data_IF_361420335684
#
_entry.id   IF_361420335684
#
_cell.length_a   1.000
_cell.length_b   1.000
_cell.length_c   1.000
_cell.angle_alpha   90.00
_cell.angle_beta   90.00
_cell.angle_gamma   90.00
#
_symmetry.space_group_name_H-M   'P 1'
#
loop_
_entity.id
_entity.type
_entity.pdbx_description
1 polymer ?
#
# COMPACT_ATOMS: atom_id res chain seq x y z
N UNK A 1 15.94 10.76 32.02
CA UNK A 1 15.39 11.48 30.48
C UNK A 1 14.78 10.34 29.33
N UNK A 2 13.31 10.12 29.32
CA UNK A 2 13.14 9.46 28.57
C UNK A 2 12.28 10.05 27.26
N UNK A 3 13.28 9.85 26.22
CA UNK A 3 12.98 10.25 25.04
C UNK A 3 12.00 9.75 24.20
N UNK A 4 11.09 10.72 24.37
CA UNK A 4 9.47 10.71 23.47
C UNK A 4 9.76 9.94 21.85
N UNK A 5 9.64 8.34 21.96
CA UNK A 5 9.45 7.52 21.01
C UNK A 5 8.65 8.41 19.96
N UNK A 6 9.12 8.92 18.60
CA UNK A 6 8.34 9.57 17.57
C UNK A 6 7.56 8.40 16.62
N UNK A 7 6.69 7.02 17.51
CA UNK A 7 6.43 6.45 16.82
C UNK A 7 4.84 6.28 16.46
N UNK A 8 4.30 6.60 15.08
CA UNK A 8 3.19 5.94 15.27
C UNK A 8 2.68 5.03 15.80
N UNK A 9 1.60 5.21 16.55
CA UNK A 9 1.12 3.57 17.27
C UNK A 9 0.26 3.10 16.07
N UNK A 10 0.42 1.50 16.50
CA UNK A 10 -0.20 0.45 15.11
C UNK A 10 -1.31 0.45 15.84
N UNK A 11 -2.47 0.69 14.47
CA UNK A 11 -4.04 0.09 15.17
C UNK A 11 -3.89 -1.54 15.28
N UNK A 12 -3.01 -2.19 14.80
CA UNK A 12 -2.74 -3.79 14.74
C UNK A 12 -1.95 -4.11 16.20
N UNK A 13 -2.90 -5.53 16.78
CA UNK A 13 -2.60 -5.71 17.88
C UNK A 13 -1.35 -6.40 18.01
N UNK A 14 -0.58 -6.61 18.84
CA UNK A 14 0.78 -7.18 19.02
C UNK A 14 1.46 -7.06 18.02
N UNK A 15 1.58 -5.55 17.40
CA UNK A 15 2.45 -5.35 16.62
C UNK A 15 2.92 -3.95 17.14
N UNK A 16 4.44 -3.74 16.79
CA UNK A 16 5.19 -3.00 17.76
C UNK A 16 4.82 -1.05 17.04
N UNK A 17 5.11 -0.24 17.58
CA UNK A 17 5.36 1.55 17.48
C UNK A 17 5.46 1.53 16.23
N UNK A 18 5.09 1.78 14.56
CA UNK A 18 5.87 2.25 13.34
C UNK A 18 7.12 2.95 14.19
N UNK A 19 7.95 2.56 13.08
CA UNK A 19 9.76 3.21 12.90
C UNK A 19 9.61 4.06 10.94
N UNK A 20 10.39 4.95 11.36
CA UNK A 20 10.23 5.31 10.18
C UNK A 20 11.21 4.53 9.06
N UNK A 21 11.09 3.99 7.77
CA UNK A 21 11.56 3.41 7.11
C UNK A 21 12.12 4.42 5.61
N UNK A 22 12.18 5.56 6.15
CA UNK A 22 12.84 6.39 5.05
C UNK A 22 11.49 7.17 4.56
N UNK A 23 11.64 8.57 3.61
CA UNK A 23 11.06 9.53 3.68
C UNK A 23 9.64 10.06 4.26
N UNK A 24 8.32 9.01 3.91
CA UNK A 24 6.87 9.06 4.16
C UNK A 24 6.68 7.81 4.91
N UNK A 25 8.15 6.90 4.66
CA UNK A 25 7.44 5.07 4.89
C UNK A 25 7.27 4.78 6.55
N UNK A 26 6.63 4.36 6.96
CA UNK A 26 6.47 3.79 8.30
C UNK A 26 6.22 1.99 7.86
N UNK A 27 7.42 1.97 8.52
CA UNK A 27 7.87 0.19 9.09
C UNK A 27 7.03 -0.34 10.18
N UNK A 28 6.61 -1.72 10.61
CA UNK A 28 5.69 -1.85 11.73
C UNK A 28 6.06 -3.62 11.79
N UNK A 29 6.24 -3.84 13.27
CA UNK A 29 7.27 -5.16 13.10
C UNK A 29 5.71 -5.94 14.10
N UNK A 30 5.10 -7.42 13.71
CA UNK A 30 4.74 -8.06 14.94
C UNK A 30 5.20 -9.46 14.61
N UNK A 31 4.79 -10.53 15.42
CA UNK A 31 5.36 -12.17 15.65
C UNK A 31 3.86 -12.88 15.52
N UNK A 32 3.61 -13.67 14.76
CA UNK A 32 2.75 -14.62 14.78
C UNK A 32 2.80 -15.66 15.93
N UNK A 33 1.86 -15.46 16.80
CA UNK A 33 2.09 -15.98 18.18
C UNK A 33 1.64 -17.59 17.97
N UNK A 34 1.11 -17.82 17.05
CA UNK A 34 0.85 -19.23 16.86
C UNK A 34 2.17 -19.77 16.29
N UNK A 35 2.50 -19.31 14.68
CA UNK A 35 3.45 -19.85 14.06
C UNK A 35 5.11 -19.29 14.18
N UNK A 36 5.07 -18.32 15.21
CA UNK A 36 6.35 -17.61 15.49
C UNK A 36 6.90 -16.72 14.15
N UNK A 37 6.23 -16.80 12.46
CA UNK A 37 6.46 -16.11 12.21
C UNK A 37 6.51 -14.36 12.34
N UNK A 38 7.67 -13.88 11.66
CA UNK A 38 7.83 -12.78 11.60
C UNK A 38 7.55 -11.83 10.56
N UNK A 39 6.86 -10.73 10.97
CA UNK A 39 5.79 -9.97 9.67
C UNK A 39 6.40 -8.73 10.29
N UNK A 40 6.66 -8.21 8.59
CA UNK A 40 7.11 -6.37 8.55
C UNK A 40 6.17 -5.79 7.68
N UNK A 41 5.42 -4.81 7.93
CA UNK A 41 4.29 -4.10 6.96
C UNK A 41 4.68 -2.62 6.65
N UNK A 42 5.06 -2.40 5.49
CA UNK A 42 5.23 -0.86 4.90
C UNK A 42 4.34 -0.11 4.89
N UNK A 43 3.85 0.80 5.26
CA UNK A 43 2.92 1.65 5.11
C UNK A 43 3.40 3.27 4.39
N UNK A 44 2.04 3.39 3.33
CA UNK A 44 2.62 5.05 3.02
C UNK A 44 1.20 6.02 2.87
N UNK A 45 0.99 7.05 3.64
CA UNK A 45 -0.06 7.76 3.35
C UNK A 45 0.44 8.43 2.19
N UNK A 46 -0.91 8.76 1.81
CA UNK A 46 -1.62 9.93 0.86
C UNK A 46 -1.02 10.92 0.86
N UNK A 47 -0.89 12.13 0.25
CA UNK A 47 -0.47 13.78 0.16
C UNK A 47 -1.76 14.22 0.49
N UNK A 48 -2.86 13.67 -0.27
CA UNK A 48 -4.40 14.41 -0.27
C UNK A 48 -5.14 13.27 0.16
N UNK A 49 -7.01 14.35 0.91
CA UNK A 49 -7.38 13.15 1.06
C UNK A 49 -8.77 13.09 0.11
N UNK A 50 -9.73 12.36 0.35
CA UNK A 50 -10.43 11.89 -0.97
C UNK A 50 -11.83 11.98 -0.50
N UNK A 51 -13.05 12.50 -1.21
CA UNK A 51 -14.34 12.98 -1.15
C UNK A 51 -14.92 12.84 0.58
N UNK A 52 -14.88 11.38 0.44
CA UNK A 52 -16.29 10.80 1.46
C UNK A 52 -15.28 10.63 3.16
N UNK A 53 -13.83 11.00 3.19
CA UNK A 53 -13.58 11.12 4.36
C UNK A 53 -12.12 12.12 4.67
N UNK A 54 -12.97 13.63 5.11
CA UNK A 54 -11.74 14.60 5.65
C UNK A 54 -10.76 14.14 6.28
N UNK A 55 -11.65 13.05 7.34
CA UNK A 55 -10.16 13.19 8.76
C UNK A 55 -9.44 11.35 8.34
N UNK A 56 -9.81 11.00 7.43
CA UNK A 56 -8.90 9.78 6.65
C UNK A 56 -7.85 9.73 4.83
N UNK A 57 -6.18 9.98 5.69
CA UNK A 57 -6.32 9.71 4.44
C UNK A 57 -5.87 7.91 3.74
N UNK A 58 -5.88 8.02 2.37
CA UNK A 58 -5.72 6.66 1.70
C UNK A 58 -3.98 6.47 2.37
N UNK A 59 -4.31 5.24 2.28
CA UNK A 59 -2.97 4.66 2.50
C UNK A 59 -2.64 3.05 1.70
N UNK A 60 -1.40 3.23 1.43
CA UNK A 60 -0.77 1.79 0.79
C UNK A 60 -0.31 1.04 2.20
N UNK A 61 -0.41 -0.33 1.91
CA UNK A 61 0.68 -1.29 2.63
C UNK A 61 0.80 -2.12 1.83
N UNK A 62 2.25 -2.36 2.20
CA UNK A 62 2.63 -3.98 2.06
C UNK A 62 2.96 -4.86 3.08
N UNK A 63 3.09 -6.34 3.48
CA UNK A 63 2.94 -7.07 4.35
C UNK A 63 4.18 -8.22 3.60
N UNK A 64 4.88 -8.42 4.55
CA UNK A 64 5.82 -9.39 4.49
C UNK A 64 6.15 -10.11 5.73
N UNK A 65 6.00 -11.56 5.54
CA UNK A 65 6.34 -12.84 6.37
C UNK A 65 7.65 -13.48 6.02
N UNK A 66 8.83 -13.70 7.36
CA UNK A 66 9.25 -14.70 7.03
C UNK A 66 10.48 -13.76 6.25
N UNK A 67 10.65 -12.49 6.03
CA UNK A 67 11.02 -11.96 4.99
C UNK A 67 10.82 -12.52 3.42
N UNK A 68 9.59 -12.50 3.31
CA UNK A 68 9.42 -13.29 1.91
C UNK A 68 7.53 -11.78 1.67
N UNK A 69 7.62 -10.64 0.77
CA UNK A 69 6.92 -10.64 0.43
C UNK A 69 5.52 -11.10 0.33
N UNK A 70 4.40 -10.94 0.71
CA UNK A 70 3.15 -11.32 1.21
C UNK A 70 1.43 -11.01 0.52
N UNK A 71 1.39 -9.68 0.53
CA UNK A 71 0.36 -8.94 -0.20
C UNK A 71 0.53 -7.93 0.17
N UNK A 72 -0.37 -6.94 -0.91
CA UNK A 72 -0.27 -5.30 -0.39
C UNK A 72 -1.97 -5.00 -0.20
N UNK A 73 -1.95 -3.86 0.21
CA UNK A 73 -3.52 -3.20 0.10
C UNK A 73 -3.31 -2.01 -0.13
N UNK A 74 -4.31 -0.85 -1.13
CA UNK A 74 -4.86 0.19 -1.08
C UNK A 74 -6.10 0.21 0.04
N UNK A 75 -5.82 1.20 0.96
CA UNK A 75 -7.35 1.34 1.41
C UNK A 75 -7.31 2.50 1.04
N UNK A 76 -8.71 3.00 0.41
CA UNK A 76 -8.98 5.09 0.12
C UNK A 76 -9.68 5.38 1.16
N UNK A 77 -10.02 4.46 2.47
CA UNK A 77 -10.86 5.51 3.58
C UNK A 77 -12.15 5.69 3.12
N UNK A 78 -12.57 4.94 2.16
CA UNK A 78 -14.43 5.43 1.29
C UNK A 78 -14.59 3.89 0.81
N UNK A 79 -15.76 4.00 1.10
CA UNK A 79 -16.47 2.60 0.25
C UNK A 79 -16.43 2.22 -1.71
N UNK A 80 -15.72 1.60 -1.55
CA UNK A 80 -15.37 1.40 -3.12
C UNK A 80 -17.01 1.23 -4.06
N UNK A 81 -17.10 1.63 -4.94
CA UNK A 81 -17.87 1.09 -6.12
C UNK A 81 -17.70 -0.13 -6.14
N UNK A 82 -18.76 -0.93 -6.94
CA UNK A 82 -19.00 -2.49 -7.29
C UNK A 82 -17.93 -2.53 -7.78
N UNK A 83 -17.37 -4.09 -8.16
CA UNK A 83 -16.01 -4.73 -9.31
C UNK A 83 -16.52 -4.60 -10.28
N UNK A 84 -16.27 -3.93 -11.21
CA UNK A 84 -15.85 -4.20 -12.90
C UNK A 84 -15.39 -4.57 -13.38
N UNK A 85 -14.63 -5.69 -13.11
CA UNK A 85 -13.90 -6.45 -13.52
C UNK A 85 -13.55 -7.81 -13.00
N UNK A 86 -14.40 -9.00 -13.87
CA UNK A 86 -13.75 -10.09 -13.33
C UNK A 86 -12.41 -10.65 -13.09
N UNK A 87 -12.16 -11.36 -11.80
CA UNK A 87 -10.16 -12.02 -11.44
C UNK A 87 -10.40 -13.38 -13.14
N UNK A 88 -9.36 -13.54 -12.85
CA UNK A 88 -8.78 -14.83 -13.66
C UNK A 88 -9.45 -15.78 -12.59
N UNK A 89 -9.56 -16.35 -11.75
CA UNK A 89 -10.01 -16.97 -11.10
C UNK A 89 -11.88 -16.98 -10.32
N UNK A 90 -12.70 -15.68 -11.02
CA UNK A 90 -13.90 -15.20 -10.59
C UNK A 90 -13.80 -14.41 -9.79
N UNK A 91 -12.79 -14.53 -8.93
CA UNK A 91 -12.97 -12.69 -7.64
C UNK A 91 -13.11 -12.09 -8.37
N UNK A 92 -13.84 -10.80 -7.57
CA UNK A 92 -14.49 -9.95 -7.74
C UNK A 92 -13.02 -8.63 -7.94
N UNK A 93 -12.87 -7.74 -9.25
CA UNK A 93 -11.87 -7.11 -9.09
C UNK A 93 -12.31 -5.81 -9.43
N UNK A 94 -11.70 -4.41 -8.85
CA UNK A 94 -11.61 -3.32 -9.72
C UNK A 94 -10.43 -3.23 -10.65
N UNK A 95 -10.99 -2.64 -11.41
CA UNK A 95 -9.92 -1.73 -12.60
C UNK A 95 -9.67 -0.34 -11.90
N UNK A 96 -8.32 -0.02 -11.84
CA UNK A 96 -7.74 1.37 -11.61
C UNK A 96 -6.78 1.47 -12.20
N UNK A 97 -6.83 2.89 -12.38
CA UNK A 97 -5.43 3.58 -13.13
C UNK A 97 -4.31 3.93 -12.25
N UNK A 98 -2.90 3.24 -12.98
CA UNK A 98 -2.00 3.76 -11.79
C UNK A 98 -0.67 4.42 -12.54
N UNK A 99 -1.02 5.92 -11.65
CA UNK A 99 0.47 6.28 -12.38
C UNK A 99 1.74 6.17 -11.74
N UNK A 100 2.88 6.00 -11.85
CA UNK A 100 4.06 5.82 -11.29
C UNK A 100 5.00 6.40 -12.28
N UNK A 101 5.29 8.06 -11.56
CA UNK A 101 6.18 8.59 -12.50
C UNK A 101 5.49 9.15 -13.70
N UNK A 102 6.48 9.05 -14.94
CA UNK A 102 5.76 9.40 -16.12
C UNK A 102 4.99 7.73 -16.91
N UNK A 103 4.91 7.14 -16.11
CA UNK A 103 4.09 5.59 -16.95
C UNK A 103 2.87 5.95 -16.07
N UNK A 104 1.68 5.51 -17.18
CA UNK A 104 0.30 5.14 -16.20
C UNK A 104 -0.03 3.72 -17.27
N UNK A 105 -0.98 3.06 -16.38
CA UNK A 105 -1.60 1.60 -16.75
C UNK A 105 -2.83 1.15 -15.86
N UNK A 106 -3.32 0.37 -16.15
CA UNK A 106 -4.07 -0.03 -15.47
C UNK A 106 -4.34 -1.43 -15.21
N UNK A 107 -4.77 -1.50 -13.73
CA UNK A 107 -4.83 -2.63 -13.09
C UNK A 107 -5.76 -3.75 -12.64
N UNK A 108 -6.29 -4.53 -12.23
CA UNK A 108 -7.38 -5.13 -11.87
C UNK A 108 -6.70 -5.70 -10.49
N UNK A 109 -7.51 -4.87 -9.13
CA UNK A 109 -6.55 -5.15 -8.32
C UNK A 109 -8.21 -6.17 -7.36
N UNK A 110 -7.44 -7.20 -6.50
CA UNK A 110 -8.99 -7.86 -6.33
C UNK A 110 -10.00 -6.72 -5.11
N UNK A 111 -11.16 -7.07 -5.44
CA UNK A 111 -12.22 -6.21 -4.64
C UNK A 111 -12.30 -7.00 -3.39
N UNK A 112 -11.67 -6.29 -1.91
CA UNK A 112 -12.22 -6.76 -1.01
C UNK A 112 -13.17 -6.25 -0.34
N UNK A 113 -14.27 -6.89 -0.17
CA UNK A 113 -15.75 -6.38 0.68
C UNK A 113 -15.98 -5.16 0.58
N UNK A 114 -15.79 -4.10 -0.86
CA UNK A 114 -16.04 -2.93 -0.50
C UNK A 114 -14.76 -2.07 -0.16
N UNK A 115 -14.02 -2.49 0.82
CA UNK A 115 -13.42 -1.63 1.96
C UNK A 115 -11.81 -1.36 1.19
N UNK A 116 -11.15 -2.24 0.58
CA UNK A 116 -9.85 -2.17 -0.01
C UNK A 116 -9.61 -3.27 -1.20
N UNK A 117 -8.40 -2.62 -1.85
CA UNK A 117 -8.08 -3.41 -3.23
C UNK A 117 -6.86 -3.71 -2.92
N UNK A 118 -6.72 -5.49 -3.03
CA UNK A 118 -5.57 -6.43 -2.91
C UNK A 118 -4.60 -5.86 -4.23
N UNK A 119 -3.58 -5.44 -3.99
CA UNK A 119 -2.75 -4.43 -5.10
C UNK A 119 -1.63 -6.23 -5.84
N UNK A 120 -1.59 -5.78 -6.97
CA UNK A 120 -0.43 -6.90 -7.43
C UNK A 120 1.13 -6.69 -7.10
N UNK A 121 1.79 -7.61 -6.96
CA UNK A 121 3.17 -7.65 -6.95
C UNK A 121 3.88 -6.77 -7.97
N UNK A 122 3.25 -6.48 -9.11
CA UNK A 122 4.10 -5.69 -10.31
C UNK A 122 4.20 -4.12 -10.10
N UNK A 123 2.76 -3.83 -9.39
CA UNK A 123 2.72 -2.53 -8.78
C UNK A 123 2.98 -1.86 -7.46
N UNK A 124 3.06 -2.93 -6.85
CA UNK A 124 4.38 -2.71 -5.49
C UNK A 124 5.63 -2.26 -5.66
N UNK A 125 6.23 -3.41 -6.60
CA UNK A 125 7.96 -3.27 -7.00
C UNK A 125 7.84 -1.62 -7.75
N UNK A 126 7.07 -1.05 -8.49
CA UNK A 126 6.89 -0.06 -9.36
C UNK A 126 6.69 1.22 -8.18
N UNK A 127 5.76 1.32 -7.11
CA UNK A 127 5.83 2.34 -5.78
C UNK A 127 6.40 2.22 -5.32
N UNK A 128 7.54 1.33 -4.80
CA UNK A 128 8.83 1.19 -4.21
C UNK A 128 9.63 2.15 -4.89
N UNK A 129 10.14 2.64 -6.11
CA UNK A 129 11.38 2.53 -6.84
C UNK A 129 10.89 3.87 -7.44
N UNK A 130 9.47 4.76 -6.76
CA UNK A 130 8.76 6.01 -7.66
C UNK A 130 9.17 6.87 -6.73
N UNK A 131 9.05 7.78 -7.66
CA UNK A 131 8.85 9.82 -6.97
C UNK A 131 7.78 9.80 -6.81
N UNK A 132 6.90 9.58 -7.61
CA UNK A 132 5.26 10.14 -7.82
C UNK A 132 4.51 8.88 -8.02
N UNK A 133 3.53 8.86 -7.11
CA UNK A 133 2.48 7.33 -7.10
C UNK A 133 1.06 8.15 -7.28
N UNK A 134 0.06 7.47 -8.28
CA UNK A 134 -0.88 8.37 -8.18
C UNK A 134 -2.20 6.81 -8.45
N UNK A 135 -3.09 6.77 -7.65
CA UNK A 135 -4.13 6.02 -8.10
C UNK A 135 -5.38 6.77 -8.59
N UNK A 136 -6.13 6.22 -9.64
CA UNK A 136 -7.62 6.69 -9.50
C UNK A 136 -8.48 5.10 -9.73
N UNK A 137 -9.39 5.84 -8.61
CA UNK A 137 -10.48 5.01 -8.57
C UNK A 137 -11.67 5.05 -8.91
N UNK A 138 -12.77 4.42 -8.68
CA UNK A 138 -13.97 4.80 -8.77
C UNK A 138 -14.85 4.94 -7.83
N UNK A 139 -15.37 6.23 -6.79
CA UNK A 139 -16.10 6.08 -5.64
C UNK A 139 -17.16 6.61 -6.37
N UNK A 140 -18.34 6.32 -5.39
CA UNK A 140 -19.63 6.43 -5.59
C UNK A 140 -19.96 8.17 -6.20
N UNK A 141 -19.18 9.18 -6.54
CA UNK A 141 -19.62 10.41 -6.57
C UNK A 141 -18.86 10.47 -7.96
N UNK A 142 -17.80 9.50 -8.41
CA UNK A 142 -17.15 9.74 -9.58
C UNK A 142 -15.40 8.98 -9.44
N UNK A 143 -14.89 9.58 -10.65
CA UNK A 143 -13.52 9.31 -9.76
C UNK A 143 -12.59 10.15 -9.31
N UNK A 144 -11.91 9.48 -8.74
CA UNK A 144 -11.08 10.32 -7.40
C UNK A 144 -9.66 9.85 -7.43
N UNK A 145 -8.72 10.82 -7.20
CA UNK A 145 -7.13 10.68 -7.37
C UNK A 145 -6.95 10.56 -6.00
N UNK A 146 -6.00 9.31 -5.33
CA UNK A 146 -5.27 9.31 -4.58
C UNK A 146 -3.56 9.77 -4.33
N UNK A 147 -2.77 10.41 -4.45
CA UNK A 147 -1.85 11.15 -4.40
C UNK A 147 -0.60 10.16 -3.61
N UNK A 148 0.46 10.05 -3.69
CA UNK A 148 1.58 9.33 -2.82
C UNK A 148 3.14 10.12 -3.33
N UNK A 149 3.97 10.54 -2.54
CA UNK A 149 5.03 10.39 -2.49
C UNK A 149 6.15 9.55 -1.79
N UNK A 150 6.39 8.55 -2.84
CA UNK A 150 6.91 7.23 -2.19
C UNK A 150 7.96 7.24 -1.94
N UNK A 151 9.06 8.68 -2.92
CA UNK A 151 10.59 8.93 -2.65
C UNK A 151 10.97 8.79 -0.77
N UNK A 152 12.44 7.90 -0.97
CA UNK A 152 13.19 8.42 -0.06
C UNK A 152 12.85 6.90 0.77
N UNK A 153 11.81 5.81 0.21
CA UNK A 153 12.05 4.78 1.37
C UNK A 153 13.64 3.93 1.06
N UNK A 154 14.04 3.60 2.57
CA UNK A 154 15.08 2.87 2.27
C UNK A 154 15.05 1.21 1.58
N UNK A 155 15.25 0.91 0.22
CA UNK A 155 15.27 -0.20 -0.19
C UNK A 155 16.08 -1.54 0.42
N UNK A 156 17.42 -1.02 1.49
CA UNK A 156 18.12 -2.18 1.65
C UNK A 156 17.22 -2.55 2.86
N UNK A 157 15.73 -1.80 3.02
CA UNK A 157 15.04 -2.37 4.43
C UNK A 157 14.21 -3.40 3.99
N UNK A 158 13.36 -2.57 3.15
CA UNK A 158 12.44 -3.40 1.98
C UNK A 158 13.31 -4.79 1.51
N UNK A 159 14.36 -4.88 1.18
CA UNK A 159 15.18 -6.18 0.78
C UNK A 159 15.43 -7.27 1.39
N UNK A 160 15.58 -6.37 2.76
CA UNK A 160 15.57 -6.84 3.69
C UNK A 160 14.66 -8.12 4.57
N UNK A 161 13.62 -6.99 4.93
CA UNK A 161 12.50 -7.62 5.14
C UNK A 161 11.36 -8.66 4.27
N UNK A 162 11.83 -8.16 2.63
CA UNK A 162 10.88 -8.64 1.65
C UNK A 162 10.97 -9.36 0.64
N UNK A 163 12.59 -10.02 0.77
CA UNK A 163 13.77 -9.92 -0.48
C UNK A 163 12.85 -8.74 -1.76
N UNK A 164 11.98 -8.15 -1.58
CA UNK A 164 11.67 -7.00 -3.14
C UNK A 164 12.41 -6.37 -3.18
N UNK A 165 12.93 -5.83 -4.39
CA UNK A 165 13.18 -4.63 -5.22
C UNK A 165 12.25 -4.17 -6.03
N UNK A 166 12.69 -3.31 -6.82
CA UNK A 166 11.91 -1.88 -7.81
C UNK A 166 12.09 -2.48 -8.88
N UNK A 167 11.25 -2.49 -9.47
CA UNK A 167 11.04 -2.55 -10.89
C UNK A 167 10.46 -1.04 -11.78
N UNK A 168 11.01 -0.34 -12.44
CA UNK A 168 10.55 0.01 -13.70
C UNK A 168 9.22 0.22 -14.30
N UNK A 169 8.04 0.97 -14.02
CA UNK A 169 7.06 0.46 -15.06
C UNK A 169 7.14 0.26 -16.65
N UNK A 170 7.25 -0.94 -17.55
CA UNK A 170 7.72 -1.12 -19.03
C UNK A 170 6.79 0.04 -19.56
N UNK A 171 7.53 1.21 -20.80
CA UNK A 171 6.80 2.31 -21.23
C UNK A 171 5.74 1.36 -22.23
N UNK A 172 4.48 1.20 -22.17
CA UNK A 172 3.52 0.83 -23.27
C UNK A 172 2.90 2.01 -23.97
#
# INVERSE_FOLDING_TARGET
MAGAQTGVMSPYQGESDGIRAGGKWMEFHSEDKMTGAKKARFELRSDNYLSEDLDYKPRIEFTCTDRKYTNAAFDPGMRLGPPNRPGFWGQPQMQVMVRVDDAHGYHGWDWVHGQFLSMDKGTIRGLIGAHIFKVEIRGRNGPEIAEFSPAGLDLARVKQACDLTPKKPSKN
#
